data_IF_552410014445
#
_entry.id   IF_552410014445
#
_cell.length_a   1.000
_cell.length_b   1.000
_cell.length_c   1.000
_cell.angle_alpha   90.00
_cell.angle_beta   90.00
_cell.angle_gamma   90.00
#
_symmetry.space_group_name_H-M   'P 1'
#
loop_
_entity.id
_entity.type
_entity.pdbx_description
1 polymer ?
#
# COMPACT_ATOMS: atom_id res chain seq x y z
N UNK A 1 57.76 -4.33 -26.69
CA UNK A 1 58.41 -3.87 -25.58
C UNK A 1 56.61 -2.64 -25.07
N UNK A 2 55.77 -3.77 -24.25
CA UNK A 2 54.49 -3.06 -23.65
C UNK A 2 54.73 -1.91 -22.89
N UNK A 3 53.79 -1.04 -23.20
CA UNK A 3 53.93 0.25 -22.47
C UNK A 3 52.50 0.99 -22.26
N UNK A 4 51.37 -0.07 -21.75
CA UNK A 4 49.86 0.46 -21.69
C UNK A 4 50.13 1.10 -20.67
N UNK A 5 50.38 2.19 -20.42
CA UNK A 5 50.59 3.19 -19.40
C UNK A 5 49.04 3.37 -19.42
N UNK A 6 48.39 2.87 -17.93
CA UNK A 6 47.53 3.46 -17.63
C UNK A 6 47.70 5.21 -16.68
N UNK A 7 47.22 6.07 -16.90
CA UNK A 7 47.56 7.19 -16.31
C UNK A 7 46.84 7.16 -14.95
N UNK A 8 47.91 6.51 -13.69
CA UNK A 8 47.72 6.69 -12.17
C UNK A 8 47.39 8.35 -12.13
N UNK A 9 46.30 9.06 -12.00
CA UNK A 9 46.55 10.83 -11.86
C UNK A 9 45.51 11.69 -11.77
N UNK A 10 44.77 11.59 -11.93
CA UNK A 10 43.48 12.63 -11.99
C UNK A 10 42.83 12.51 -10.82
N UNK A 11 43.21 12.71 -9.67
CA UNK A 11 42.19 13.01 -8.38
C UNK A 11 40.49 13.61 -8.67
N UNK A 12 40.63 13.54 -10.20
CA UNK A 12 39.32 14.71 -10.35
C UNK A 12 38.74 13.84 -11.51
N UNK A 13 37.12 13.44 -10.95
CA UNK A 13 36.49 12.14 -11.57
C UNK A 13 36.32 12.93 -13.51
N UNK A 14 36.55 11.75 -14.34
CA UNK A 14 36.55 11.84 -15.63
C UNK A 14 34.97 12.38 -15.83
N UNK A 15 34.94 12.52 -17.31
CA UNK A 15 33.61 13.18 -17.26
C UNK A 15 32.92 12.22 -17.80
N UNK A 16 33.02 10.60 -17.77
CA UNK A 16 32.80 10.01 -17.97
C UNK A 16 32.23 9.43 -16.08
N UNK A 17 32.74 9.44 -15.53
CA UNK A 17 32.62 9.17 -13.79
C UNK A 17 31.45 9.89 -13.32
N UNK A 18 31.27 11.29 -13.99
CA UNK A 18 30.40 12.40 -13.69
C UNK A 18 29.30 12.07 -13.99
N UNK A 19 29.56 11.53 -15.73
CA UNK A 19 27.72 11.08 -15.86
C UNK A 19 27.41 9.59 -15.20
N UNK A 20 28.27 8.93 -15.09
CA UNK A 20 27.47 7.95 -14.13
C UNK A 20 27.10 8.01 -12.97
N UNK A 21 27.84 9.13 -12.21
CA UNK A 21 27.19 9.55 -10.91
C UNK A 21 26.48 10.26 -10.74
N UNK A 22 25.95 11.09 -12.06
CA UNK A 22 23.97 11.37 -12.03
C UNK A 22 23.29 10.59 -12.46
N UNK A 23 23.73 9.32 -13.12
CA UNK A 23 22.75 8.29 -14.04
C UNK A 23 22.80 7.38 -12.06
N UNK A 24 23.50 7.27 -11.47
CA UNK A 24 22.96 6.72 -10.30
C UNK A 24 22.42 7.33 -9.20
N UNK A 25 22.58 8.43 -9.55
CA UNK A 25 22.42 9.79 -8.51
C UNK A 25 20.62 10.01 -8.96
N UNK A 26 20.34 9.57 -10.12
CA UNK A 26 18.94 9.49 -10.60
C UNK A 26 18.47 8.28 -10.85
N UNK A 27 18.91 7.14 -11.13
CA UNK A 27 18.14 5.88 -9.99
C UNK A 27 17.66 5.72 -8.86
N UNK A 28 18.91 6.29 -8.17
CA UNK A 28 18.17 6.44 -6.50
C UNK A 28 17.00 7.20 -6.15
N UNK A 29 17.57 8.23 -6.99
CA UNK A 29 16.41 9.28 -6.55
C UNK A 29 14.51 8.34 -7.06
N UNK A 30 14.98 8.57 -8.44
CA UNK A 30 13.58 7.54 -8.84
C UNK A 30 13.41 6.06 -8.38
N UNK A 31 14.47 5.34 -7.41
CA UNK A 31 13.93 4.34 -6.41
C UNK A 31 13.66 4.85 -5.19
N UNK A 32 13.77 6.06 -4.84
CA UNK A 32 13.06 6.47 -3.56
C UNK A 32 11.28 7.36 -3.86
N UNK A 33 11.61 7.74 -4.68
CA UNK A 33 10.61 8.20 -5.59
C UNK A 33 9.07 7.25 -5.45
N UNK A 34 9.50 5.82 -5.96
CA UNK A 34 8.88 4.65 -6.14
C UNK A 34 8.43 4.05 -4.60
N UNK A 35 8.98 3.68 -4.19
CA UNK A 35 9.36 3.36 -3.03
C UNK A 35 8.34 4.43 -1.97
N UNK A 36 8.02 5.71 -2.24
CA UNK A 36 7.05 6.87 -1.25
C UNK A 36 5.51 6.20 -1.97
N UNK A 37 5.81 6.30 -3.86
CA UNK A 37 4.70 5.89 -4.30
C UNK A 37 3.83 4.63 -3.40
N UNK A 38 4.30 3.45 -3.36
CA UNK A 38 4.14 2.39 -2.90
C UNK A 38 3.47 2.38 -1.64
N UNK A 39 4.28 2.87 -0.36
CA UNK A 39 3.90 3.04 0.73
C UNK A 39 2.95 3.77 0.85
N UNK A 40 2.39 5.27 0.25
CA UNK A 40 1.46 5.68 0.17
C UNK A 40 0.11 5.16 -0.58
N UNK A 41 0.60 4.40 -1.23
CA UNK A 41 -0.82 3.11 -1.97
C UNK A 41 -1.23 2.49 -0.91
N UNK A 42 -0.31 2.13 -0.25
CA UNK A 42 -0.04 1.10 1.33
C UNK A 42 -1.12 1.33 1.86
N UNK A 43 -0.85 2.52 2.33
CA UNK A 43 -0.97 3.21 3.59
C UNK A 43 -2.72 3.95 3.36
N UNK A 44 -3.46 3.63 2.03
CA UNK A 44 -4.63 4.44 1.70
C UNK A 44 -5.39 2.76 1.66
N UNK A 45 -4.55 1.92 1.66
CA UNK A 45 -5.73 0.26 1.33
C UNK A 45 -6.02 -0.48 2.68
N UNK A 46 -4.34 0.23 3.89
CA UNK A 46 -4.68 0.19 5.24
C UNK A 46 -5.35 0.82 5.89
N UNK A 47 -5.93 2.11 5.45
CA UNK A 47 -6.80 3.22 6.28
C UNK A 47 -8.32 2.73 5.81
N UNK A 48 -8.75 2.42 4.80
CA UNK A 48 -9.67 1.45 4.40
C UNK A 48 -10.08 0.87 4.59
N UNK A 49 -8.89 -0.44 4.91
CA UNK A 49 -9.21 -1.80 5.55
C UNK A 49 -9.95 -1.51 7.15
N UNK A 50 -9.10 -0.75 7.72
CA UNK A 50 -9.34 -0.45 9.15
C UNK A 50 -10.97 0.41 9.25
N UNK A 51 -11.13 1.90 8.53
CA UNK A 51 -12.24 1.84 8.24
C UNK A 51 -13.65 1.21 8.53
N UNK A 52 -13.14 0.01 7.31
CA UNK A 52 -14.30 -1.32 7.09
C UNK A 52 -14.34 -1.85 8.07
N UNK A 53 -13.63 -2.44 8.69
CA UNK A 53 -13.30 -3.32 9.95
C UNK A 53 -14.34 -2.70 11.15
N UNK A 54 -14.06 -1.33 11.34
CA UNK A 54 -14.77 -1.07 12.30
C UNK A 54 -16.18 -0.48 12.30
N UNK A 55 -16.23 -0.35 10.86
CA UNK A 55 -17.78 -0.55 10.60
C UNK A 55 -18.51 -1.90 10.56
N UNK A 56 -17.79 -2.82 9.97
CA UNK A 56 -18.08 -4.74 10.11
C UNK A 56 -18.33 -4.78 11.86
N UNK A 57 -17.47 -4.10 12.26
CA UNK A 57 -17.72 -4.56 14.02
C UNK A 57 -19.14 -4.15 14.75
N UNK A 58 -19.35 -2.85 14.42
CA UNK A 58 -20.63 -1.91 14.79
C UNK A 58 -21.55 -2.53 14.21
N UNK A 59 -21.62 -3.16 12.73
CA UNK A 59 -22.98 -3.54 11.99
C UNK A 59 -23.30 -5.15 12.95
N UNK A 60 -21.96 -6.01 13.45
CA UNK A 60 -22.28 -6.88 14.41
C UNK A 60 -23.06 -6.64 16.00
N UNK A 61 -22.22 -5.63 16.52
CA UNK A 61 -22.80 -5.32 17.60
C UNK A 61 -24.18 -4.62 17.87
N UNK A 62 -24.37 -4.32 16.69
CA UNK A 62 -25.90 -3.82 16.24
C UNK A 62 -26.74 -5.15 16.25
N UNK A 63 -26.20 -5.90 15.35
CA UNK A 63 -27.14 -7.29 15.24
C UNK A 63 -27.13 -8.00 16.62
N UNK A 64 -26.31 -8.13 17.19
CA UNK A 64 -26.38 -8.53 18.59
C UNK A 64 -27.23 -7.80 19.87
N UNK A 65 -27.31 -6.67 19.70
CA UNK A 65 -28.29 -6.13 20.33
C UNK A 65 -29.20 -6.24 20.45
N UNK A 66 -29.69 -6.32 18.40
CA UNK A 66 -30.90 -6.39 17.92
C UNK A 66 -31.48 -7.94 18.26
N UNK A 67 -30.73 -9.17 18.32
CA UNK A 67 -31.05 -10.26 19.07
C UNK A 67 -31.60 -10.44 19.88
N UNK A 68 -30.68 -9.63 21.43
CA UNK A 68 -31.25 -9.55 22.14
C UNK A 68 -33.13 -9.06 22.85
N UNK A 69 -32.90 -7.90 22.00
CA UNK A 69 -34.26 -7.34 22.31
C UNK A 69 -35.54 -8.07 21.36
N UNK A 70 -34.87 -7.91 20.06
CA UNK A 70 -36.41 -8.34 18.92
C UNK A 70 -35.53 -9.74 18.38
N UNK A 71 -35.86 -10.75 18.92
CA UNK A 71 -35.33 -12.25 18.27
C UNK A 71 -36.09 -13.16 17.16
N UNK A 72 -37.23 -12.13 16.77
CA UNK A 72 -37.52 -12.34 15.86
C UNK A 72 -37.76 -12.09 14.44
N UNK A 73 -36.56 -10.88 14.43
CA UNK A 73 -36.18 -9.91 13.55
C UNK A 73 -34.75 -9.82 13.11
N UNK A 74 -34.24 -10.93 14.02
CA UNK A 74 -32.64 -11.26 14.10
C UNK A 74 -32.02 -11.89 12.56
N UNK A 75 -32.43 -12.44 12.47
CA UNK A 75 -32.45 -13.10 10.83
C UNK A 75 -31.90 -12.51 9.42
N UNK A 76 -33.35 -11.37 9.82
CA UNK A 76 -33.25 -10.41 8.60
C UNK A 76 -32.02 -9.37 9.33
N UNK A 77 -31.68 -9.31 10.02
CA UNK A 77 -30.91 -7.98 10.25
C UNK A 77 -29.33 -8.74 10.14
N UNK A 78 -28.98 -10.09 10.29
CA UNK A 78 -27.90 -10.89 9.99
C UNK A 78 -27.95 -11.01 8.63
N UNK A 79 -28.48 -11.37 7.47
CA UNK A 79 -28.50 -11.14 5.96
C UNK A 79 -28.04 -9.54 6.25
N UNK A 80 -28.86 -8.65 6.00
CA UNK A 80 -28.45 -7.02 5.81
C UNK A 80 -26.86 -7.12 6.18
N UNK A 81 -26.10 -7.58 7.70
CA UNK A 81 -25.13 -7.36 8.57
C UNK A 81 -24.05 -7.86 7.66
N UNK A 82 -24.59 -9.29 7.16
CA UNK A 82 -23.29 -10.10 6.37
C UNK A 82 -23.09 -9.37 4.92
N UNK A 83 -24.29 -9.41 4.58
CA UNK A 83 -24.69 -8.30 2.82
C UNK A 83 -23.98 -7.37 3.08
N UNK A 84 -23.82 -5.91 3.90
CA UNK A 84 -23.18 -5.32 4.76
C UNK A 84 -21.70 -5.07 4.90
N UNK A 85 -20.79 -6.31 5.65
CA UNK A 85 -19.77 -6.62 5.71
C UNK A 85 -19.10 -7.74 4.59
N UNK A 86 -20.04 -8.53 3.67
CA UNK A 86 -19.30 -8.73 2.09
C UNK A 86 -18.86 -7.75 1.46
N UNK A 87 -19.56 -6.52 1.42
CA UNK A 87 -19.86 -5.02 0.49
C UNK A 87 -18.36 -4.47 0.72
N UNK A 88 -18.66 -4.17 2.25
CA UNK A 88 -16.76 -3.92 2.59
C UNK A 88 -15.74 -4.00 2.27
N UNK A 89 -15.36 -5.65 2.47
CA UNK A 89 -14.43 -6.84 2.15
C UNK A 89 -14.43 -6.34 0.51
N UNK A 90 -15.14 -6.57 -0.53
CA UNK A 90 -15.16 -6.11 -1.96
C UNK A 90 -14.70 -4.71 -1.98
N UNK A 91 -14.88 -3.57 -1.36
CA UNK A 91 -14.34 -2.67 -1.63
C UNK A 91 -12.63 -2.64 -1.16
N UNK A 92 -12.55 -3.17 0.33
CA UNK A 92 -11.08 -3.22 0.48
C UNK A 92 -10.43 -4.16 -0.52
N UNK A 93 -11.26 -5.08 -1.38
CA UNK A 93 -10.43 -5.82 -2.34
C UNK A 93 -9.91 -5.17 -3.81
N UNK A 94 -11.30 -4.19 -3.83
CA UNK A 94 -11.18 -3.49 -5.03
C UNK A 94 -9.89 -2.47 -5.18
N UNK A 95 -9.67 -1.81 -3.81
CA UNK A 95 -8.63 -1.00 -2.78
C UNK A 95 -7.27 -1.75 -3.07
N UNK A 96 -7.21 -2.91 -3.19
CA UNK A 96 -6.18 -3.61 -2.97
C UNK A 96 -5.83 -4.52 -4.26
N UNK A 97 -6.47 -4.03 -5.01
CA UNK A 97 -6.37 -5.15 -6.82
C UNK A 97 -5.61 -3.70 -7.31
N UNK A 98 -5.60 -2.24 -7.17
CA UNK A 98 -4.79 -1.22 -8.02
C UNK A 98 -3.26 -0.83 -7.35
N UNK A 99 -2.94 -2.17 -6.27
CA UNK A 99 -1.58 -2.35 -6.13
C UNK A 99 -0.95 -3.23 -7.32
#
# INVERSE_FOLDING_TARGET
>A
MSNSLVPSGSLLPSRLDRQISRALEQIDANQLIAMHRDQARLDRVAGTAERGMMRAAQLGALEAALVQTVPNAAGYVHLAAVGGALGIAGVIHDASRGL
#
